data_IF_208593085677
#
_entry.id   IF_208593085677
#
_cell.length_a   1.000
_cell.length_b   1.000
_cell.length_c   1.000
_cell.angle_alpha   90.00
_cell.angle_beta   90.00
_cell.angle_gamma   90.00
#
_symmetry.space_group_name_H-M   'P 1'
#
loop_
_entity.id
_entity.type
_entity.pdbx_description
1 polymer ?
#
# COMPACT_ATOMS: atom_id res chain seq x y z
N UNK A 1 45.72 -59.08 20.48
CA UNK A 1 44.38 -59.50 20.08
C UNK A 1 43.59 -58.76 20.76
N UNK A 2 43.10 -57.99 20.69
CA UNK A 2 41.72 -57.28 21.41
C UNK A 2 41.17 -55.61 20.75
N UNK A 3 40.40 -55.99 19.55
CA UNK A 3 39.75 -54.38 18.93
C UNK A 3 39.34 -53.46 19.92
N UNK A 4 39.58 -52.23 19.42
CA UNK A 4 39.14 -50.78 20.12
C UNK A 4 38.56 -50.20 19.08
N UNK A 5 37.08 -50.31 18.37
CA UNK A 5 36.58 -49.83 17.93
C UNK A 5 36.45 -48.08 17.63
N UNK A 6 36.86 -47.44 17.21
CA UNK A 6 36.95 -45.91 17.46
C UNK A 6 35.17 -45.45 16.28
N UNK A 7 34.51 -45.61 17.10
CA UNK A 7 33.02 -45.05 16.46
C UNK A 7 33.36 -43.25 16.24
N UNK A 8 33.72 -42.88 14.52
CA UNK A 8 33.40 -41.33 14.52
C UNK A 8 31.64 -41.23 14.32
N UNK A 9 31.47 -40.45 15.46
CA UNK A 9 30.22 -39.36 15.29
C UNK A 9 30.40 -38.19 14.68
N UNK A 10 29.86 -38.78 12.79
CA UNK A 10 29.79 -36.95 12.39
C UNK A 10 28.21 -36.99 12.54
N UNK A 11 28.76 -35.68 13.06
CA UNK A 11 26.97 -35.02 13.55
C UNK A 11 26.88 -34.18 12.57
N UNK A 12 25.93 -34.60 11.41
CA UNK A 12 25.32 -33.60 10.75
C UNK A 12 24.20 -32.06 11.29
N UNK A 13 25.16 -31.33 11.00
CA UNK A 13 24.41 -30.07 11.75
C UNK A 13 23.48 -29.83 10.28
N UNK A 14 22.02 -30.05 10.48
CA UNK A 14 20.86 -29.74 9.58
C UNK A 14 20.92 -28.08 10.16
N UNK A 15 21.10 -27.58 9.47
CA UNK A 15 20.41 -26.04 9.15
C UNK A 15 19.38 -25.93 8.79
N UNK A 16 18.24 -26.22 9.92
CA UNK A 16 16.98 -26.18 9.23
C UNK A 16 16.96 -24.28 9.12
N UNK A 17 16.30 -24.00 8.25
CA UNK A 17 16.24 -22.32 7.75
C UNK A 17 14.45 -22.70 8.34
N UNK A 18 14.04 -21.99 9.12
CA UNK A 18 13.14 -21.51 9.86
C UNK A 18 12.70 -20.18 9.63
N UNK A 19 11.67 -19.95 8.31
CA UNK A 19 11.63 -18.70 8.13
C UNK A 19 11.04 -17.80 9.25
N UNK A 20 11.66 -16.58 8.68
CA UNK A 20 11.92 -15.25 9.60
C UNK A 20 10.41 -15.07 9.73
N UNK A 21 9.71 -15.03 10.70
CA UNK A 21 8.48 -14.39 11.34
C UNK A 21 8.55 -13.16 10.42
N UNK A 22 7.21 -12.40 9.88
CA UNK A 22 7.54 -10.90 8.98
C UNK A 22 7.26 -10.11 10.10
N UNK A 23 7.87 -9.01 10.11
CA UNK A 23 7.64 -7.72 10.92
C UNK A 23 6.83 -6.86 10.61
N UNK A 24 5.96 -6.82 11.59
CA UNK A 24 4.83 -5.71 11.15
C UNK A 24 5.34 -4.52 11.53
N UNK A 25 4.44 -3.15 10.93
CA UNK A 25 4.88 -1.87 10.94
C UNK A 25 4.67 -1.43 12.41
N UNK A 26 4.15 -0.10 12.70
CA UNK A 26 4.49 0.46 13.85
C UNK A 26 3.27 0.35 14.30
N UNK A 27 1.63 0.24 12.84
CA UNK A 27 0.29 0.11 13.62
C UNK A 27 0.01 -1.30 13.18
N UNK A 28 1.02 -1.99 13.26
CA UNK A 28 0.55 -3.70 13.43
C UNK A 28 0.45 -4.49 11.69
N UNK A 29 0.51 -3.55 10.96
CA UNK A 29 0.28 -4.03 9.28
C UNK A 29 1.27 -4.51 8.66
N UNK A 30 1.13 -5.80 8.31
CA UNK A 30 1.71 -7.00 7.56
C UNK A 30 1.83 -6.76 6.18
N UNK A 31 3.24 -6.41 5.33
CA UNK A 31 3.38 -5.94 4.34
C UNK A 31 2.78 -7.27 2.77
N UNK A 32 2.54 -8.31 3.51
CA UNK A 32 2.49 -9.52 2.95
C UNK A 32 0.86 -9.53 2.72
N UNK A 33 -0.28 -8.81 3.49
CA UNK A 33 -1.05 -8.45 3.50
C UNK A 33 -1.71 -7.52 1.90
N UNK A 34 -0.59 -6.57 1.98
CA UNK A 34 -0.66 -5.39 0.76
C UNK A 34 -0.18 -6.08 -1.13
N UNK A 35 0.39 -7.52 -0.76
CA UNK A 35 1.29 -7.19 -2.00
C UNK A 35 -0.25 -8.44 -2.42
N UNK A 36 -0.15 -8.25 -4.01
CA UNK A 36 -1.68 -8.81 -4.41
C UNK A 36 -1.11 -8.61 -6.11
N UNK A 37 -1.85 -9.20 -7.12
CA UNK A 37 -1.67 -8.64 -8.05
C UNK A 37 -3.13 -8.00 -8.80
N UNK A 38 -3.13 -6.77 -9.18
CA UNK A 38 -4.45 -5.96 -9.24
C UNK A 38 -4.12 -5.63 -11.34
N UNK A 39 -5.15 -5.98 -11.87
CA UNK A 39 -4.98 -5.58 -13.30
C UNK A 39 -3.53 -6.00 -14.21
N UNK A 40 -2.80 -7.10 -13.91
CA UNK A 40 -1.35 -7.31 -14.05
C UNK A 40 -0.16 -6.79 -13.59
N UNK A 41 -0.33 -5.75 -12.42
CA UNK A 41 0.41 -5.08 -11.77
C UNK A 41 0.91 -5.35 -10.15
N UNK A 42 1.71 -5.51 -9.80
CA UNK A 42 1.62 -6.05 -8.27
C UNK A 42 1.55 -4.48 -7.27
N UNK A 43 0.91 -4.76 -6.23
CA UNK A 43 0.63 -3.93 -5.01
C UNK A 43 2.03 -4.49 -4.20
N UNK A 44 1.76 -3.26 -3.69
CA UNK A 44 3.04 -3.94 -2.14
C UNK A 44 3.07 -2.77 -0.91
N UNK A 45 3.31 -2.75 0.09
CA UNK A 45 3.36 -2.06 1.16
C UNK A 45 4.38 -1.16 1.47
N UNK A 46 4.73 -0.07 1.60
CA UNK A 46 5.98 1.12 1.64
C UNK A 46 6.30 1.77 2.86
N UNK A 47 6.96 1.75 3.81
CA UNK A 47 7.20 2.06 5.04
C UNK A 47 7.98 3.62 4.98
N UNK A 48 7.82 4.34 5.36
CA UNK A 48 8.83 6.01 5.39
C UNK A 48 8.76 5.82 6.99
N UNK A 49 10.00 6.56 7.24
CA UNK A 49 10.27 6.89 8.76
C UNK A 49 11.14 7.87 8.62
N UNK A 50 10.91 8.80 9.29
CA UNK A 50 11.53 10.33 9.62
C UNK A 50 12.46 10.52 10.82
N UNK A 51 13.62 10.72 11.08
CA UNK A 51 13.70 11.49 11.94
C UNK A 51 13.48 11.67 13.61
N UNK A 52 12.47 11.90 13.71
CA UNK A 52 11.60 11.76 14.71
C UNK A 52 10.29 10.51 15.06
N UNK A 53 10.71 9.27 15.08
CA UNK A 53 10.23 8.43 14.68
C UNK A 53 8.51 8.02 13.91
N UNK A 54 8.26 9.19 13.61
CA UNK A 54 7.08 9.02 12.56
C UNK A 54 7.21 8.13 11.43
N UNK A 55 6.12 7.55 11.61
CA UNK A 55 6.18 6.28 10.62
C UNK A 55 4.77 6.57 9.59
N UNK A 56 5.23 6.31 8.24
CA UNK A 56 3.98 6.66 7.14
C UNK A 56 3.99 5.49 6.50
N UNK A 57 2.75 4.81 6.46
CA UNK A 57 3.03 3.38 5.53
C UNK A 57 1.84 4.07 4.09
N UNK A 58 2.36 3.38 2.95
CA UNK A 58 1.72 4.10 1.65
C UNK A 58 2.01 2.70 0.73
N UNK A 59 0.48 2.52 0.00
CA UNK A 59 -0.05 1.70 -1.30
C UNK A 59 0.44 2.19 -2.32
N UNK A 60 1.09 1.16 -3.11
CA UNK A 60 0.77 1.69 -4.68
C UNK A 60 -0.22 1.43 -5.18
N UNK A 61 -1.19 1.03 -5.20
CA UNK A 61 -2.73 0.79 -5.20
C UNK A 61 -3.33 2.25 -4.29
N UNK A 62 -3.71 2.72 -5.66
CA UNK A 62 -4.51 4.07 -5.81
C UNK A 62 -3.55 5.39 -4.86
N UNK A 63 -2.42 4.98 -5.07
CA UNK A 63 -1.17 5.95 -4.25
C UNK A 63 -1.83 5.94 -2.72
N UNK A 64 -2.14 5.33 -2.31
CA UNK A 64 -2.71 5.40 -0.81
C UNK A 64 -2.22 5.66 0.33
N UNK A 65 -2.25 6.55 1.49
CA UNK A 65 -1.47 6.46 2.93
C UNK A 65 -2.67 5.34 3.11
N UNK A 66 -2.54 4.33 4.27
CA UNK A 66 -2.93 3.64 4.88
C UNK A 66 -2.74 3.65 6.36
N UNK A 67 -1.76 4.55 6.38
CA UNK A 67 -1.01 4.25 8.11
C UNK A 67 -0.29 5.82 8.58
N UNK A 68 -0.62 6.83 9.30
CA UNK A 68 0.38 7.27 9.81
C UNK A 68 0.61 7.53 11.55
N UNK A 69 1.65 7.11 11.92
CA UNK A 69 1.79 7.02 13.17
C UNK A 69 2.67 8.30 14.06
N UNK A 70 1.88 8.83 14.53
CA UNK A 70 2.70 10.05 15.23
C UNK A 70 2.66 9.87 16.87
N UNK A 71 3.31 10.37 17.49
CA UNK A 71 3.32 10.81 18.81
C UNK A 71 2.32 11.71 19.42
N UNK A 72 1.77 11.17 20.37
CA UNK A 72 0.67 12.05 21.54
C UNK A 72 1.22 13.40 22.27
N UNK A 73 0.61 14.02 23.06
CA UNK A 73 1.63 15.18 23.81
C UNK A 73 2.47 14.47 24.77
N UNK A 74 2.28 12.99 25.44
CA UNK A 74 2.75 12.26 26.13
C UNK A 74 3.64 11.48 25.72
N UNK A 75 4.21 11.23 24.04
CA UNK A 75 4.75 10.44 23.77
C UNK A 75 4.48 9.04 23.32
N UNK A 76 3.31 8.95 22.93
CA UNK A 76 2.43 7.61 22.87
C UNK A 76 2.34 7.96 21.32
N UNK A 77 2.48 7.00 20.55
CA UNK A 77 2.37 6.88 19.06
C UNK A 77 1.06 6.23 18.65
N UNK A 78 0.37 6.92 17.55
CA UNK A 78 -1.00 6.62 17.49
C UNK A 78 -1.11 6.72 15.85
N UNK A 79 -2.28 5.91 15.36
CA UNK A 79 -2.59 6.27 13.80
C UNK A 79 -3.56 7.38 14.21
N UNK A 80 -2.82 8.11 12.89
CA UNK A 80 -4.39 9.53 12.60
C UNK A 80 -4.83 9.21 11.75
N UNK A 81 -4.92 8.29 10.91
CA UNK A 81 -5.77 7.76 9.60
C UNK A 81 -6.69 7.10 9.45
N UNK A 82 -6.95 7.25 9.34
CA UNK A 82 -8.69 5.62 8.55
C UNK A 82 -8.03 4.86 7.44
N UNK A 83 -8.17 3.59 7.68
CA UNK A 83 -7.32 2.84 6.66
C UNK A 83 -7.99 0.96 7.08
N UNK A 84 -7.57 0.40 5.95
CA UNK A 84 -8.03 -1.00 6.34
C UNK A 84 -6.08 -2.14 6.15
N UNK A 85 -6.50 -3.00 6.84
CA UNK A 85 -5.13 -4.26 6.93
C UNK A 85 -4.97 -4.59 6.11
N UNK A 86 -5.35 -4.70 4.42
CA UNK A 86 -5.16 -5.51 3.49
C UNK A 86 -5.28 -5.12 2.26
N UNK A 87 -4.87 -5.09 0.91
CA UNK A 87 -5.16 -4.70 0.16
C UNK A 87 -6.54 -4.97 -0.63
N UNK A 88 -6.83 -6.05 -0.28
CA UNK A 88 -8.41 -6.91 -0.64
C UNK A 88 -9.53 -6.24 0.22
N UNK A 89 -9.29 -5.00 0.77
CA UNK A 89 -10.20 -4.78 1.60
C UNK A 89 -10.59 -3.39 0.89
N UNK A 90 -9.29 -2.92 0.59
CA UNK A 90 -9.51 -1.66 -0.51
C UNK A 90 -9.78 -1.85 -1.44
N UNK A 91 -9.79 -3.06 -2.12
CA UNK A 91 -10.23 -3.27 -3.61
C UNK A 91 -11.84 -3.69 -3.33
N UNK A 92 -12.13 -4.41 -2.04
CA UNK A 92 -13.83 -4.92 -2.14
C UNK A 92 -14.45 -3.76 -1.20
N UNK A 93 -14.11 -3.01 -0.71
CA UNK A 93 -14.72 -1.69 -0.10
C UNK A 93 -14.92 -0.50 -0.34
N UNK A 94 -15.50 0.22 -0.84
CA UNK A 94 -15.82 0.82 -1.57
C UNK A 94 -15.54 2.45 -0.36
N UNK A 95 -14.53 2.54 -0.96
CA UNK A 95 -13.59 3.87 0.35
C UNK A 95 -12.33 4.49 -1.14
N UNK A 96 -12.54 5.84 -0.86
CA UNK A 96 -11.12 6.89 -1.26
C UNK A 96 -10.38 6.70 -0.03
N UNK A 97 -10.41 5.96 0.98
CA UNK A 97 -9.51 6.80 2.11
C UNK A 97 -7.64 6.91 1.84
N UNK A 98 -7.23 7.46 2.35
CA UNK A 98 -5.76 8.30 2.24
C UNK A 98 -5.48 8.26 0.57
N UNK A 99 -6.39 7.90 -0.40
CA UNK A 99 -6.15 7.70 -1.97
C UNK A 99 -5.78 9.35 -2.73
N UNK A 100 -4.66 8.97 -3.41
CA UNK A 100 -4.75 9.85 -4.83
C UNK A 100 -5.48 9.91 -5.52
N UNK A 101 -6.32 11.25 -5.79
CA UNK A 101 -7.68 10.99 -6.71
C UNK A 101 -7.65 11.73 -7.79
N UNK A 102 -8.02 11.10 -8.81
CA UNK A 102 -7.77 11.90 -10.35
C UNK A 102 -8.39 11.22 -11.52
N UNK A 103 -8.68 11.57 -12.54
CA UNK A 103 -7.96 12.78 -13.29
C UNK A 103 -8.39 13.70 -12.13
N UNK A 104 -9.65 13.86 -11.94
CA UNK A 104 -10.22 15.20 -11.72
C UNK A 104 -11.03 15.23 -10.13
N UNK A 105 -10.26 15.87 -9.19
CA UNK A 105 -11.14 15.54 -7.81
C UNK A 105 -12.47 15.84 -7.78
N UNK A 106 -13.50 15.59 -7.13
CA UNK A 106 -14.94 16.12 -6.66
C UNK A 106 -15.78 16.02 -8.00
N UNK A 107 -16.35 16.89 -7.91
CA UNK A 107 -17.77 16.61 -9.65
C UNK A 107 -17.41 17.21 -10.47
N UNK A 108 -17.79 16.82 -11.31
CA UNK A 108 -17.90 17.45 -12.58
C UNK A 108 -19.66 17.21 -13.01
N UNK A 109 -19.82 18.63 -13.11
CA UNK A 109 -21.84 18.60 -13.11
C UNK A 109 -22.02 18.00 -14.33
N UNK A 110 -23.16 17.25 -13.98
CA UNK A 110 -23.29 15.98 -15.06
C UNK A 110 -22.71 15.29 -15.61
N UNK A 111 -21.68 15.09 -15.25
CA UNK A 111 -20.40 14.56 -15.94
C UNK A 111 -19.88 15.11 -17.24
N UNK A 112 -20.39 16.66 -17.42
CA UNK A 112 -20.65 16.80 -19.16
C UNK A 112 -19.12 18.71 -18.69
N UNK A 113 -18.51 18.36 -19.73
CA UNK A 113 -17.80 19.57 -20.24
C UNK A 113 -16.96 20.09 -21.47
N UNK A 114 -16.82 21.53 -21.84
CA UNK A 114 -15.97 21.54 -22.92
C UNK A 114 -14.79 22.00 -22.83
N UNK A 115 -13.51 21.96 -23.39
CA UNK A 115 -12.49 21.99 -23.96
C UNK A 115 -11.82 21.46 -25.20
N UNK A 116 -11.32 22.89 -25.59
CA UNK A 116 -10.64 23.28 -26.83
C UNK A 116 -12.32 23.08 -27.92
N UNK A 117 -13.19 23.73 -27.42
CA UNK A 117 -14.67 23.51 -28.57
C UNK A 117 -15.10 22.12 -28.67
N UNK A 118 -14.24 21.28 -27.73
CA UNK A 118 -14.72 19.80 -27.88
C UNK A 118 -15.81 19.22 -26.62
N UNK A 119 -17.09 18.82 -26.27
CA UNK A 119 -17.75 18.48 -26.04
C UNK A 119 -17.53 17.21 -25.23
N UNK A 120 -16.92 16.90 -23.54
CA UNK A 120 -16.68 15.30 -23.35
C UNK A 120 -18.14 14.93 -21.98
N UNK A 121 -18.49 13.71 -22.64
CA UNK A 121 -19.18 13.35 -21.68
C UNK A 121 -18.80 11.97 -20.78
N UNK A 122 -18.68 12.36 -19.64
CA UNK A 122 -17.53 11.19 -18.59
C UNK A 122 -19.04 10.62 -17.91
N UNK A 123 -18.30 9.63 -17.38
CA UNK A 123 -19.38 8.77 -16.63
C UNK A 123 -20.23 9.28 -15.67
N UNK A 124 -21.31 9.25 -15.35
CA UNK A 124 -21.58 9.67 -14.06
C UNK A 124 -22.05 8.82 -12.87
N UNK A 125 -20.76 8.56 -12.32
CA UNK A 125 -20.77 7.58 -11.35
C UNK A 125 -21.50 7.83 -9.38
N UNK A 126 -22.01 8.77 -9.72
CA UNK A 126 -22.65 9.76 -8.73
C UNK A 126 -23.81 10.78 -8.54
N UNK A 127 -24.70 10.51 -8.70
CA UNK A 127 -26.08 10.92 -8.76
C UNK A 127 -25.75 12.03 -10.49
N UNK A 128 -25.93 11.33 -11.29
CA UNK A 128 -26.06 12.03 -12.36
C UNK A 128 -24.31 12.83 -12.71
N UNK A 129 -23.69 12.99 -11.99
CA UNK A 129 -22.38 13.58 -11.67
C UNK A 129 -21.03 12.78 -12.04
N UNK A 130 -20.16 13.51 -12.92
CA UNK A 130 -18.97 12.11 -12.36
C UNK A 130 -17.96 12.81 -11.51
N UNK A 131 -17.89 11.73 -10.46
CA UNK A 131 -17.21 12.20 -9.06
C UNK A 131 -15.66 11.24 -8.59
N UNK A 132 -14.68 12.37 -8.55
CA UNK A 132 -13.60 11.00 -8.49
C UNK A 132 -12.85 10.57 -9.78
N UNK A 133 -12.90 10.89 -10.71
CA UNK A 133 -12.76 10.77 -12.23
C UNK A 133 -13.21 9.45 -12.50
N UNK A 134 -14.11 9.05 -12.33
CA UNK A 134 -15.38 8.16 -12.31
C UNK A 134 -14.69 6.63 -12.38
N UNK A 135 -15.24 5.53 -12.73
CA UNK A 135 -15.22 3.89 -12.11
C UNK A 135 -13.62 3.25 -12.75
N UNK A 136 -12.76 4.47 -13.23
CA UNK A 136 -11.81 4.56 -13.66
C UNK A 136 -10.59 4.99 -13.29
N UNK A 137 -11.14 5.95 -12.23
CA UNK A 137 -10.25 6.57 -11.22
C UNK A 137 -8.63 6.57 -10.31
N UNK A 138 -7.77 7.41 -10.43
CA UNK A 138 -6.64 7.03 -9.44
C UNK A 138 -6.45 6.14 -9.00
N UNK A 139 -7.89 6.40 -7.87
CA UNK A 139 -7.88 5.34 -6.70
C UNK A 139 -8.15 4.11 -6.78
N UNK A 140 -8.32 3.57 -7.59
CA UNK A 140 -8.50 2.05 -8.69
C UNK A 140 -7.23 1.78 -9.30
N UNK A 141 -5.97 2.58 -9.45
CA UNK A 141 -5.08 2.23 -10.06
C UNK A 141 -3.97 1.46 -9.81
N UNK A 142 -3.07 0.86 -9.80
CA UNK A 142 -1.89 0.60 -9.05
C UNK A 142 -0.81 1.48 -10.14
N UNK A 143 -0.30 2.07 -9.25
CA UNK A 143 1.37 3.15 -9.59
C UNK A 143 2.19 2.37 -9.65
N UNK A 144 3.25 2.54 -10.76
CA UNK A 144 4.97 2.10 -10.09
C UNK A 144 5.34 2.79 -9.43
N UNK A 145 6.41 2.36 -8.48
CA UNK A 145 6.61 2.94 -7.69
C UNK A 145 7.93 2.58 -7.02
N UNK A 146 8.84 3.37 -6.49
CA UNK A 146 10.21 3.46 -6.29
C UNK A 146 10.51 4.00 -5.12
N UNK A 147 10.90 3.39 -3.83
CA UNK A 147 11.09 3.92 -2.59
C UNK A 147 12.48 4.61 -2.87
N UNK A 148 12.80 5.80 -2.82
CA UNK A 148 14.44 6.36 -3.13
C UNK A 148 14.91 6.13 -2.10
N UNK A 149 14.67 6.42 -0.97
CA UNK A 149 15.28 6.19 0.58
C UNK A 149 14.10 6.00 1.79
N UNK A 150 14.14 6.05 3.03
CA UNK A 150 13.93 5.65 3.90
C UNK A 150 12.75 6.70 4.49
N UNK A 151 12.58 7.89 3.93
CA UNK A 151 11.35 9.34 4.14
C UNK A 151 10.54 9.53 2.95
N UNK A 152 10.60 8.61 1.92
CA UNK A 152 10.71 9.10 0.14
C UNK A 152 10.23 7.76 -0.99
N UNK A 153 9.17 7.97 -1.31
CA UNK A 153 8.99 7.01 -2.58
C UNK A 153 8.22 8.46 -3.39
N UNK A 154 8.46 7.57 -4.69
CA UNK A 154 7.50 7.80 -5.88
C UNK A 154 6.69 7.30 -6.81
N UNK A 155 6.08 7.40 -7.06
CA UNK A 155 4.59 7.03 -7.56
C UNK A 155 4.10 7.09 -8.86
N UNK A 156 4.32 6.72 -9.85
CA UNK A 156 3.86 7.22 -11.32
C UNK A 156 3.16 6.28 -12.12
N UNK A 157 2.31 6.93 -12.57
CA UNK A 157 0.90 6.53 -13.24
C UNK A 157 0.94 7.32 -14.58
N UNK A 158 1.39 6.53 -15.81
CA UNK A 158 0.83 6.91 -17.17
C UNK A 158 -0.15 6.22 -17.99
#
# INVERSE_FOLDING_TARGET
>A
MKNLALWAFAALFMTACTPKAEQTTDSGLLRTNFQAEVGGKKTDLYTLRNKNNMEVCVTNFGGRIVSVMVPDKDGKMQDVVLGFDSIQDYISKPSDFGASIGRYANRINQGKFTLDSIEYQLPQNNYGHCLHGGPKGFQYRVFDAVQLNPQEIELTYV
#
